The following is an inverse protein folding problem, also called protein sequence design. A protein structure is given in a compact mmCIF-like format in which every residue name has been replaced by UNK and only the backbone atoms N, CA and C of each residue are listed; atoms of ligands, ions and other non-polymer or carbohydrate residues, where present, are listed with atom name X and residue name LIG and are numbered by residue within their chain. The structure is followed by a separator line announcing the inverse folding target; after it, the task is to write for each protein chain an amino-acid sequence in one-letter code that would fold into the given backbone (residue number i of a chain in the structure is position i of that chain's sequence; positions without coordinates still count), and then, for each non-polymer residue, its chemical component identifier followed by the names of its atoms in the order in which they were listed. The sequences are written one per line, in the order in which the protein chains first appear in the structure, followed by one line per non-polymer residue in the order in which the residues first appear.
data_IF_822363323106
#
_entry.id   IF_822363323106
#
_cell.length_a   1.000
_cell.length_b   1.000
_cell.length_c   1.000
_cell.angle_alpha   90.00
_cell.angle_beta   90.00
_cell.angle_gamma   90.00
#
_symmetry.space_group_name_H-M   'P 1'
#
loop_
_entity.id
_entity.type
_entity.pdbx_description
1 polymer ?
#
# COMPACT_ATOMS: atom_id res chain seq x y z
N UNK A 1 8.18 4.95 -16.88
CA UNK A 1 7.13 3.87 -16.96
C UNK A 1 6.31 4.47 -17.35
N UNK A 2 5.55 4.02 -18.66
CA UNK A 2 3.97 4.54 -19.37
C UNK A 2 3.19 2.90 -18.99
N UNK A 3 2.96 3.64 -17.53
CA UNK A 3 1.82 2.71 -16.97
C UNK A 3 0.81 3.42 -15.90
N UNK A 4 -0.76 3.37 -16.15
CA UNK A 4 -1.11 4.06 -15.60
C UNK A 4 -1.01 3.32 -13.92
N UNK A 5 -1.22 2.22 -14.17
CA UNK A 5 -0.77 1.28 -12.79
C UNK A 5 0.21 0.46 -12.21
N UNK A 6 0.90 0.91 -11.51
CA UNK A 6 2.51 0.28 -11.46
C UNK A 6 2.40 -0.26 -9.67
N UNK A 7 2.57 -1.68 -9.65
CA UNK A 7 2.54 -2.49 -8.42
C UNK A 7 4.34 -2.96 -8.23
N UNK A 8 4.62 -2.95 -7.15
CA UNK A 8 5.73 -3.31 -6.54
C UNK A 8 5.84 -4.45 -5.57
N UNK A 9 6.25 -5.91 -5.78
CA UNK A 9 5.97 -6.49 -4.56
C UNK A 9 7.06 -7.49 -5.01
N UNK A 10 8.45 -7.20 -4.67
CA UNK A 10 9.79 -7.51 -4.51
C UNK A 10 9.98 -8.14 -3.39
N UNK A 11 10.47 -9.32 -2.98
CA UNK A 11 10.47 -10.05 -1.26
C UNK A 11 11.86 -9.05 -1.21
N UNK A 12 11.55 -8.86 0.26
CA UNK A 12 12.72 -7.98 1.49
C UNK A 12 13.78 -9.47 1.46
N UNK A 13 14.89 -8.36 1.11
CA UNK A 13 16.08 -9.55 1.91
C UNK A 13 17.28 -8.16 1.86
N UNK A 14 18.08 -8.71 2.61
CA UNK A 14 19.20 -8.07 2.72
C UNK A 14 20.25 -7.91 1.68
N UNK A 15 20.60 -6.45 1.71
CA UNK A 15 21.48 -6.15 0.34
C UNK A 15 20.52 -5.64 -0.58
N UNK A 16 19.23 -5.63 -0.78
CA UNK A 16 18.28 -4.97 -2.10
C UNK A 16 18.85 -3.72 -1.87
N UNK A 17 19.15 -3.11 -3.52
CA UNK A 17 19.37 -1.74 -3.44
C UNK A 17 18.27 -1.10 -4.06
N UNK A 18 17.67 -0.04 -3.93
CA UNK A 18 16.47 0.64 -4.73
C UNK A 18 16.69 0.73 -6.03
N UNK A 19 15.87 0.77 -7.12
CA UNK A 19 16.25 0.71 -8.58
C UNK A 19 14.96 1.72 -9.33
N UNK A 20 13.42 1.36 -8.79
CA UNK A 20 12.88 2.19 -9.18
C UNK A 20 13.06 4.01 -9.32
N UNK A 21 12.92 5.16 -10.04
CA UNK A 21 12.67 6.10 -9.72
C UNK A 21 10.96 6.52 -10.16
N UNK A 22 10.58 7.27 -8.96
CA UNK A 22 9.37 7.76 -9.13
C UNK A 22 9.12 8.80 -10.37
N UNK A 23 10.23 9.82 -10.63
CA UNK A 23 10.01 10.72 -11.20
C UNK A 23 9.82 10.02 -12.61
N UNK A 24 10.19 9.02 -13.03
CA UNK A 24 9.94 8.10 -14.31
C UNK A 24 8.82 7.88 -14.45
N UNK A 25 7.70 8.04 -13.38
CA UNK A 25 6.32 7.85 -13.85
C UNK A 25 5.57 8.53 -14.52
N UNK A 26 4.80 8.18 -15.22
CA UNK A 26 3.73 9.11 -16.24
C UNK A 26 3.05 9.74 -15.33
N UNK A 27 2.73 11.21 -15.72
CA UNK A 27 1.66 12.31 -14.91
C UNK A 27 0.36 11.17 -14.92
N UNK A 28 -0.80 11.12 -13.68
CA UNK A 28 -1.84 10.28 -13.32
C UNK A 28 -1.51 8.75 -12.71
N UNK A 29 -0.24 8.10 -12.78
CA UNK A 29 0.06 7.30 -12.39
C UNK A 29 -0.39 6.69 -11.14
N UNK A 30 -0.81 5.69 -11.09
CA UNK A 30 -1.31 4.87 -9.67
C UNK A 30 -0.48 3.96 -9.01
N UNK A 31 0.46 3.44 -8.19
CA UNK A 31 1.63 3.18 -7.12
C UNK A 31 1.38 2.74 -5.90
N UNK A 32 1.01 0.81 -5.86
CA UNK A 32 1.01 0.10 -5.09
C UNK A 32 2.10 -0.78 -4.55
N UNK A 33 2.67 -0.17 -3.43
CA UNK A 33 4.06 -0.34 -2.97
C UNK A 33 4.09 -1.51 -1.75
N UNK A 34 3.75 -2.78 -2.07
CA UNK A 34 3.32 -3.98 -1.36
C UNK A 34 4.81 -4.50 -1.07
N UNK A 35 5.95 -3.55 -1.14
CA UNK A 35 7.32 -4.41 -0.81
C UNK A 35 7.56 -3.23 0.07
N UNK A 36 7.02 -2.47 1.04
CA UNK A 36 7.45 -1.66 2.12
C UNK A 36 8.27 -0.12 1.60
N UNK A 37 7.82 -0.01 -0.01
CA UNK A 37 8.26 0.73 -0.84
C UNK A 37 9.69 0.85 -0.94
N UNK A 38 10.56 0.07 -0.59
CA UNK A 38 11.77 -0.72 -0.72
C UNK A 38 12.49 -0.85 -1.69
N UNK A 39 11.64 -0.74 -2.90
CA UNK A 39 12.06 -0.48 -4.56
C UNK A 39 12.35 0.49 -4.84
N UNK A 40 12.09 1.78 -4.29
CA UNK A 40 11.79 2.89 -4.83
C UNK A 40 12.94 3.66 -3.93
N UNK A 41 13.61 4.42 -5.00
CA UNK A 41 14.57 5.26 -4.41
C UNK A 41 14.16 6.66 -3.67
N UNK A 42 14.58 6.35 -2.58
CA UNK A 42 13.69 7.39 -1.26
C UNK A 42 14.37 8.72 -1.74
N UNK A 43 14.94 9.49 -2.43
CA UNK A 43 15.02 11.04 -3.09
C UNK A 43 13.66 10.80 -4.13
N UNK A 44 13.58 10.14 -5.02
CA UNK A 44 12.68 10.01 -5.87
C UNK A 44 11.10 10.54 -5.44
N UNK A 45 10.90 9.83 -4.23
CA UNK A 45 9.25 9.94 -3.79
C UNK A 45 8.99 10.85 -3.47
N UNK A 46 9.52 12.07 -3.47
CA UNK A 46 9.12 13.54 -3.53
C UNK A 46 8.48 13.85 -5.12
N UNK A 47 8.57 13.20 -5.97
CA UNK A 47 7.81 13.04 -7.47
C UNK A 47 6.63 13.09 -7.28
N UNK A 48 6.17 12.10 -6.17
CA UNK A 48 4.51 11.47 -5.90
C UNK A 48 3.91 12.90 -4.89
N UNK A 49 2.51 13.08 -5.50
CA UNK A 49 2.04 14.30 -4.96
C UNK A 49 1.39 13.58 -3.69
N UNK A 50 0.99 12.48 -3.50
CA UNK A 50 0.27 11.94 -2.37
C UNK A 50 0.72 10.46 -2.24
N UNK A 51 1.17 10.18 -1.16
CA UNK A 51 1.02 9.09 -0.64
C UNK A 51 0.49 8.45 0.50
N UNK A 52 0.10 7.55 0.41
CA UNK A 52 -0.78 7.09 1.41
C UNK A 52 -0.33 5.82 2.32
N UNK A 53 -0.48 5.29 3.64
CA UNK A 53 0.11 4.37 3.90
C UNK A 53 -1.34 3.12 4.88
N UNK A 54 -1.07 2.27 5.10
CA UNK A 54 -2.00 1.55 5.88
C UNK A 54 -2.42 2.50 6.80
N UNK A 55 -1.40 2.24 8.41
CA UNK A 55 -1.62 2.63 9.64
C UNK A 55 -0.75 3.21 9.80
N UNK A 56 -1.40 4.35 10.19
CA UNK A 56 0.06 5.71 10.74
C UNK A 56 0.57 5.31 12.26
N UNK A 57 -0.47 4.14 13.14
CA UNK A 57 -0.28 4.38 14.35
C UNK A 57 0.47 3.14 14.52
N UNK A 58 0.70 2.05 13.55
CA UNK A 58 1.23 1.26 13.55
C UNK A 58 2.70 1.57 12.71
N UNK A 59 2.91 2.11 11.66
CA UNK A 59 4.03 3.23 11.21
C UNK A 59 4.99 3.58 11.85
N UNK A 60 4.15 4.10 13.14
CA UNK A 60 4.81 4.93 13.88
C UNK A 60 5.62 3.99 15.54
N UNK A 61 5.51 2.78 15.11
CA UNK A 61 6.18 2.23 16.05
C UNK A 61 7.13 1.30 15.49
N UNK A 62 7.27 1.58 14.12
CA UNK A 62 8.28 0.82 13.32
C UNK A 62 9.87 1.80 13.44
N UNK A 63 10.96 0.58 13.57
CA UNK A 63 12.23 1.27 13.66
C UNK A 63 12.57 1.54 12.41
N UNK A 64 11.99 1.41 11.44
CA UNK A 64 12.23 1.76 9.98
C UNK A 64 11.25 1.82 9.07
N UNK A 65 10.96 3.59 9.01
CA UNK A 65 9.94 4.04 8.29
C UNK A 65 9.60 3.22 7.07
N UNK A 66 8.26 3.05 6.15
CA UNK A 66 8.52 2.68 4.67
C UNK A 66 8.78 3.86 3.58
N UNK A 67 8.50 4.83 4.58
CA UNK A 67 8.84 6.58 3.20
C UNK A 67 9.07 7.53 4.59
N UNK A 68 9.37 8.54 4.14
CA UNK A 68 10.03 9.74 4.67
C UNK A 68 8.44 10.05 5.48
N UNK A 69 8.38 9.75 6.87
CA UNK A 69 7.22 10.64 7.41
C UNK A 69 6.34 12.37 6.85
N UNK A 70 7.32 13.11 6.39
CA UNK A 70 7.14 14.30 6.02
C UNK A 70 6.38 14.48 4.92
N UNK A 71 6.68 13.08 3.90
CA UNK A 71 6.00 11.91 2.37
C UNK A 71 4.52 11.64 2.79
N UNK A 72 3.88 11.24 4.00
CA UNK A 72 2.84 10.77 4.20
C UNK A 72 1.53 11.54 4.48
N UNK A 73 0.97 11.49 3.23
CA UNK A 73 -0.34 12.56 3.24
C UNK A 73 -1.57 12.24 4.46
N UNK A 74 -1.63 10.45 4.92
CA UNK A 74 -2.28 10.12 5.31
C UNK A 74 -2.31 8.54 5.52
N UNK A 75 -3.23 7.65 5.73
CA UNK A 75 -3.30 6.06 6.00
C UNK A 75 -5.03 6.33 5.81
N UNK A 76 -4.88 4.93 5.38
CA UNK A 76 -6.30 4.52 4.56
C UNK A 76 -7.81 4.72 5.71
N UNK A 77 -7.47 4.78 7.03
CA UNK A 77 -8.57 5.27 8.05
C UNK A 77 -8.76 7.08 7.57
N UNK A 78 -7.78 7.61 7.20
CA UNK A 78 -8.16 9.20 6.78
C UNK A 78 -8.45 9.86 5.35
N UNK A 79 -8.24 8.48 4.75
CA UNK A 79 -8.88 8.38 3.43
C UNK A 79 -10.59 7.93 3.36
N UNK A 80 -10.42 7.03 3.74
CA UNK A 80 -12.61 5.98 3.99
C UNK A 80 -13.15 7.66 4.90
N UNK A 81 -12.29 7.95 6.02
CA UNK A 81 -13.63 9.02 6.90
C UNK A 81 -13.23 10.29 6.30
N UNK A 82 -12.72 10.38 5.17
CA UNK A 82 -12.94 11.63 4.30
C UNK A 82 -11.52 12.76 5.10
N UNK A 83 -11.33 12.57 5.94
CA UNK A 83 -9.59 13.43 6.18
C UNK A 83 -9.07 13.98 5.31
N UNK A 84 -8.01 13.35 4.56
CA UNK A 84 -7.55 12.99 3.61
C UNK A 84 -8.24 12.77 2.02
N UNK A 85 -8.18 13.91 1.26
CA UNK A 85 -8.90 13.40 0.09
C UNK A 85 -7.59 12.58 -0.91
N UNK A 86 -8.16 11.78 -1.65
CA UNK A 86 -7.68 10.87 -2.49
C UNK A 86 -7.06 12.01 -4.13
N UNK A 87 -7.00 11.11 -4.86
CA UNK A 87 -6.55 12.11 -6.28
C UNK A 87 -7.22 13.07 -6.79
N UNK A 88 -6.99 14.66 -6.60
CA UNK A 88 -7.45 15.61 -7.08
C UNK A 88 -7.54 16.28 -8.34
N UNK A 89 -6.18 15.97 -9.15
CA UNK A 89 -5.96 16.59 -10.05
C UNK A 89 -5.69 15.22 -10.91
N UNK A 90 -6.18 15.30 -11.99
CA UNK A 90 -6.10 14.08 -13.16
C UNK A 90 -4.62 13.48 -13.17
N UNK A 91 -3.45 14.40 -13.50
CA UNK A 91 -1.94 14.12 -13.54
C UNK A 91 -1.23 13.85 -12.03
N UNK A 92 -2.02 13.96 -11.35
CA UNK A 92 -1.65 13.85 -9.98
C UNK A 92 -0.50 12.12 -9.64
N UNK A 93 0.71 12.00 -9.63
CA UNK A 93 1.41 11.00 -9.12
C UNK A 93 0.57 10.33 -7.71
N UNK A 94 0.44 9.27 -7.64
CA UNK A 94 -0.41 9.36 -6.20
C UNK A 94 0.00 7.27 -6.20
N UNK A 95 0.95 7.41 -4.48
CA UNK A 95 1.00 5.90 -4.23
C UNK A 95 0.10 5.59 -2.64
N UNK A 96 0.16 4.28 -2.77
CA UNK A 96 -0.37 3.52 -1.48
C UNK A 96 0.79 2.64 -0.89
N UNK A 97 1.67 2.73 0.13
CA UNK A 97 2.65 2.11 0.68
C UNK A 97 2.21 1.25 1.73
N UNK A 98 2.06 -0.10 1.37
CA UNK A 98 1.39 -1.06 2.07
C UNK A 98 2.79 -1.74 3.18
N UNK A 99 2.45 -1.81 4.30
CA UNK A 99 3.18 -2.96 5.48
C UNK A 99 2.34 -4.54 5.80
N UNK A 100 0.46 -4.07 6.05
CA UNK A 100 0.17 -5.16 6.08
C UNK A 100 -0.51 -4.66 7.12
N UNK A 101 -1.82 -4.78 6.97
CA UNK A 101 -3.16 -5.26 8.43
C UNK A 101 -3.75 -6.51 8.61
N UNK A 102 -3.30 -6.81 9.36
CA UNK A 102 -4.37 -8.26 9.60
C UNK A 102 -5.76 -8.37 10.13
N UNK A 103 -5.99 -6.99 9.91
CA UNK A 103 -7.51 -6.87 10.10
C UNK A 103 -7.77 -7.19 8.79
N UNK A 104 -7.35 -6.74 8.11
CA UNK A 104 -7.90 -6.86 6.47
C UNK A 104 -7.98 -8.17 6.38
N UNK A 105 -7.29 -9.09 6.90
CA UNK A 105 -6.59 -10.50 6.35
C UNK A 105 -8.03 -11.62 7.18
N UNK A 106 -8.06 -10.68 8.58
CA UNK A 106 -9.32 -11.25 9.12
C UNK A 106 -10.99 -11.10 8.53
N UNK A 107 -10.85 -9.59 8.42
CA UNK A 107 -12.17 -9.43 7.05
C UNK A 107 -12.52 -10.41 5.92
N UNK A 108 -11.40 -10.88 5.35
CA UNK A 108 -11.40 -11.03 3.90
C UNK A 108 -11.68 -12.77 4.52
N UNK A 109 -10.99 -13.23 5.44
CA UNK A 109 -11.10 -14.74 5.98
C UNK A 109 -12.40 -15.19 6.36
N UNK A 110 -12.79 -13.83 7.28
CA UNK A 110 -14.20 -14.55 7.99
C UNK A 110 -15.54 -14.37 6.96
N UNK A 111 -15.25 -13.15 5.58
CA UNK A 111 -16.10 -13.43 4.54
C UNK A 111 -16.18 -14.30 3.66
N UNK A 112 -15.11 -14.71 3.65
CA UNK A 112 -15.00 -16.21 2.76
C UNK A 112 -15.44 -17.10 3.30
N UNK A 113 -15.15 -17.26 4.85
CA UNK A 113 -15.79 -18.08 5.49
C UNK A 113 -17.18 -18.65 5.42
N UNK A 114 -17.73 -17.49 5.70
CA UNK A 114 -19.21 -17.55 6.14
C UNK A 114 -19.82 -17.72 4.91
N UNK A 115 -19.60 -16.46 3.40
CA UNK A 115 -20.00 -17.47 1.87
C UNK A 115 -19.97 -18.60 1.86
N UNK A 116 -18.58 -19.44 2.06
CA UNK A 116 -18.27 -20.49 2.04
C UNK A 116 -19.62 -21.62 2.42
N UNK A 117 -20.11 -21.44 3.62
CA UNK A 117 -20.38 -21.91 4.64
C UNK A 117 -22.11 -21.77 4.14
N UNK A 118 -22.61 -20.47 3.44
CA UNK A 118 -23.72 -20.42 3.25
C UNK A 118 -23.93 -21.21 2.07
N UNK A 119 -23.02 -21.22 0.75
CA UNK A 119 -22.94 -22.33 -0.15
C UNK A 119 -23.20 -23.62 -0.12
N UNK A 120 -22.62 -24.14 1.18
CA UNK A 120 -22.45 -25.51 1.38
C UNK A 120 -20.94 -25.38 1.04
N UNK A 121 -19.80 -25.08 0.64
CA UNK A 121 -18.54 -25.29 0.01
C UNK A 121 -17.65 -25.71 1.32
N UNK A 122 -16.62 -26.54 1.15
CA UNK A 122 -15.82 -27.11 1.89
C UNK A 122 -16.45 -28.26 2.87
N UNK A 123 -15.63 -28.56 3.33
CA UNK A 123 -15.81 -29.55 4.61
C UNK A 123 -15.05 -29.23 6.14
N UNK A 124 -15.82 -29.66 7.09
CA UNK A 124 -15.49 -29.50 8.70
C UNK A 124 -14.68 -30.52 9.12
N UNK A 125 -13.11 -30.53 9.29
CA UNK A 125 -12.99 -31.14 9.71
C UNK A 125 -12.58 -31.58 11.45
N UNK A 126 -12.34 -32.92 12.08
CA UNK A 126 -12.87 -33.39 13.01
C UNK A 126 -11.88 -32.44 14.14
N UNK A 127 -11.92 -31.91 14.93
CA UNK A 127 -10.72 -31.46 16.30
C UNK A 127 -10.03 -32.60 16.86
#
# INVERSE_FOLDING_TARGET
VDADLVITSVPDYMGMTPFMDARDLKPGAFVAMVDLARTWLPDSLEAIHRIIIDDRVQEATMSKPMVEPALVAGDLQDLVSGRVTGRVRARERIAFAFRGLAIGDLALASLAFDTARAKGFGCELPR
#
